data_IF_758053563956
#
_entry.id   IF_758053563956
#
_cell.length_a   1.000
_cell.length_b   1.000
_cell.length_c   1.000
_cell.angle_alpha   90.00
_cell.angle_beta   90.00
_cell.angle_gamma   90.00
#
_symmetry.space_group_name_H-M   'P 1'
#
loop_
_entity.id
_entity.type
_entity.pdbx_description
1 polymer ?
#
# COMPACT_ATOMS: atom_id res chain seq x y z
N UNK A 1 48.18 30.73 -20.67
CA UNK A 1 47.16 30.25 -20.44
C UNK A 1 46.47 30.05 -19.10
N UNK A 2 45.90 31.19 -18.43
CA UNK A 2 45.32 30.71 -17.40
C UNK A 2 43.88 29.97 -17.33
N UNK A 3 43.71 28.65 -17.04
CA UNK A 3 42.29 27.77 -17.06
C UNK A 3 41.47 27.89 -15.97
N UNK A 4 40.53 29.02 -16.71
CA UNK A 4 39.40 28.92 -15.70
C UNK A 4 38.33 27.60 -15.03
N UNK A 5 38.27 27.71 -13.67
CA UNK A 5 37.71 26.58 -13.55
C UNK A 5 36.85 26.85 -13.20
N UNK A 6 35.57 26.46 -13.79
CA UNK A 6 34.47 26.59 -13.25
C UNK A 6 33.54 26.04 -12.31
N UNK A 7 33.54 26.76 -11.89
CA UNK A 7 33.65 26.04 -10.47
C UNK A 7 31.56 26.29 -10.80
N UNK A 8 30.84 25.30 -10.54
CA UNK A 8 29.85 24.70 -10.90
C UNK A 8 28.93 25.14 -9.86
N UNK A 9 27.95 26.13 -9.47
CA UNK A 9 27.01 27.11 -8.61
C UNK A 9 25.99 25.63 -7.52
N UNK A 10 25.52 25.83 -6.64
CA UNK A 10 24.64 24.99 -5.50
C UNK A 10 23.78 24.76 -6.09
N UNK A 11 22.80 25.89 -7.58
CA UNK A 11 21.73 25.77 -8.28
C UNK A 11 22.09 24.25 -9.34
N UNK A 12 23.22 24.36 -10.19
CA UNK A 12 23.20 23.26 -11.25
C UNK A 12 23.52 21.74 -10.19
N UNK A 13 24.09 21.75 -8.65
CA UNK A 13 23.79 20.40 -7.90
C UNK A 13 22.46 19.66 -7.91
N UNK A 14 21.38 21.07 -6.89
CA UNK A 14 20.32 20.65 -6.84
C UNK A 14 19.22 20.28 -8.55
N UNK A 15 19.50 20.70 -9.63
CA UNK A 15 18.67 19.92 -10.33
C UNK A 15 19.08 18.70 -11.29
N UNK A 16 20.39 18.26 -10.56
CA UNK A 16 20.78 16.98 -11.04
C UNK A 16 20.25 15.88 -10.00
N UNK A 17 20.34 16.59 -8.78
CA UNK A 17 19.31 15.55 -7.86
C UNK A 17 18.28 15.43 -7.71
N UNK A 18 17.21 16.54 -8.28
CA UNK A 18 16.11 16.19 -8.25
C UNK A 18 15.47 15.04 -9.18
N UNK A 19 16.48 15.82 -10.34
CA UNK A 19 16.32 14.51 -11.44
C UNK A 19 16.33 13.26 -11.24
N UNK A 20 17.52 12.70 -10.72
CA UNK A 20 17.67 11.08 -10.53
C UNK A 20 16.56 11.28 -8.82
N UNK A 21 16.23 11.74 -8.54
CA UNK A 21 15.30 11.69 -7.39
C UNK A 21 14.00 11.01 -8.23
N UNK A 22 13.24 11.81 -9.13
CA UNK A 22 12.21 11.81 -10.19
C UNK A 22 12.42 9.92 -10.77
N UNK A 23 13.78 10.22 -11.37
CA UNK A 23 13.83 8.42 -11.81
C UNK A 23 13.97 7.55 -10.70
N UNK A 24 14.27 7.93 -9.18
CA UNK A 24 13.89 6.77 -8.53
C UNK A 24 12.45 6.97 -8.36
N UNK A 25 11.67 7.49 -8.02
CA UNK A 25 10.10 7.20 -8.11
C UNK A 25 9.31 7.73 -8.88
N UNK A 26 9.73 6.95 -10.05
CA UNK A 26 9.07 6.83 -11.55
C UNK A 26 7.82 6.12 -11.40
N UNK A 27 6.83 6.62 -11.52
CA UNK A 27 5.08 6.10 -11.53
C UNK A 27 4.48 6.30 -12.62
N UNK A 28 2.85 6.63 -11.95
CA UNK A 28 1.97 7.14 -13.54
C UNK A 28 2.74 8.40 -13.84
N UNK A 29 2.60 8.41 -15.62
CA UNK A 29 2.59 9.69 -16.34
C UNK A 29 1.75 10.49 -16.35
N UNK A 30 0.17 10.38 -16.22
CA UNK A 30 -1.09 11.04 -15.75
C UNK A 30 -0.98 11.54 -14.83
N UNK A 31 -0.48 11.30 -13.63
CA UNK A 31 -0.92 11.83 -12.58
C UNK A 31 0.23 12.10 -10.65
N UNK A 32 -0.04 12.54 -10.74
CA UNK A 32 1.02 12.77 -9.20
C UNK A 32 0.03 13.45 -7.90
N UNK A 33 0.85 12.36 -6.61
CA UNK A 33 0.15 13.07 -5.61
C UNK A 33 0.81 14.15 -5.28
N UNK A 34 0.01 15.58 -4.27
CA UNK A 34 -0.09 16.55 -4.21
C UNK A 34 -0.38 16.72 -2.85
N UNK A 35 0.29 17.47 -1.64
CA UNK A 35 0.19 17.63 -0.19
C UNK A 35 -0.01 19.12 0.09
N UNK A 36 -0.66 19.48 0.44
CA UNK A 36 -0.59 20.93 0.61
C UNK A 36 -1.02 21.01 2.42
N UNK A 37 -0.01 21.40 2.57
CA UNK A 37 0.03 22.12 4.11
C UNK A 37 -0.68 22.97 4.55
N UNK A 38 -1.88 23.07 4.71
CA UNK A 38 -2.75 24.27 5.09
C UNK A 38 -2.30 24.41 6.42
N UNK A 39 -2.24 26.06 6.60
CA UNK A 39 -1.56 26.73 7.32
C UNK A 39 -2.43 26.52 8.99
N UNK A 40 -1.33 26.63 10.05
CA UNK A 40 -1.93 26.23 11.11
C UNK A 40 -3.41 26.35 11.48
N UNK A 41 -4.03 26.12 11.82
CA UNK A 41 -5.39 25.95 12.82
C UNK A 41 -5.25 26.08 14.23
N UNK A 42 -5.69 27.08 15.06
CA UNK A 42 -6.12 27.25 16.42
C UNK A 42 -5.66 26.03 17.54
N UNK A 43 -6.08 24.81 16.92
CA UNK A 43 -5.98 23.58 17.81
C UNK A 43 -4.93 22.56 17.76
N UNK A 44 -3.86 23.11 16.74
CA UNK A 44 -2.76 22.15 17.04
C UNK A 44 -2.79 21.01 15.95
N UNK A 45 -4.21 20.68 14.98
CA UNK A 45 -3.71 19.35 14.48
C UNK A 45 -3.65 20.49 12.90
N UNK A 46 -2.91 19.80 12.37
CA UNK A 46 -2.51 20.17 10.90
C UNK A 46 -3.23 19.10 10.03
N UNK A 47 -4.45 19.58 9.44
CA UNK A 47 -5.19 18.81 8.29
C UNK A 47 -4.18 19.18 6.82
N UNK A 48 -3.71 17.63 6.73
CA UNK A 48 -3.01 17.93 5.46
C UNK A 48 -4.25 17.28 4.33
N UNK A 49 -3.90 18.24 3.04
CA UNK A 49 -5.38 18.11 1.75
C UNK A 49 -4.10 17.29 0.81
N UNK A 50 -4.50 15.74 1.02
CA UNK A 50 -3.80 15.06 -0.07
C UNK A 50 -4.94 15.03 -1.43
N UNK A 51 -4.42 15.50 -2.84
CA UNK A 51 -5.08 15.52 -3.82
C UNK A 51 -4.05 14.56 -4.87
N UNK A 52 -4.88 14.59 -6.01
CA UNK A 52 -4.48 13.89 -7.38
C UNK A 52 -4.43 14.85 -8.00
N UNK A 53 -3.49 15.33 -8.81
CA UNK A 53 -3.13 16.36 -10.01
C UNK A 53 -2.60 15.62 -10.86
N UNK A 54 -3.78 15.84 -12.21
CA UNK A 54 -3.73 14.74 -13.18
C UNK A 54 -2.82 15.79 -14.33
N UNK A 55 -1.40 15.37 -13.90
CA UNK A 55 -0.54 15.66 -14.49
C UNK A 55 0.88 15.05 -14.19
N UNK A 56 1.75 14.74 -15.47
CA UNK A 56 3.01 13.78 -15.03
C UNK A 56 3.79 14.64 -13.58
N UNK A 57 4.48 13.72 -12.78
CA UNK A 57 5.07 14.07 -11.71
C UNK A 57 6.82 15.04 -12.74
N UNK A 58 6.61 16.28 -12.22
CA UNK A 58 7.94 16.81 -13.05
C UNK A 58 8.94 17.01 -12.48
N UNK A 59 10.39 17.63 -12.96
CA UNK A 59 11.45 17.84 -12.00
C UNK A 59 11.54 19.35 -11.13
N UNK A 60 10.30 20.02 -11.77
CA UNK A 60 10.51 21.11 -11.01
C UNK A 60 9.47 20.85 -9.84
N UNK A 61 8.84 19.73 -9.83
CA UNK A 61 7.79 19.69 -8.53
C UNK A 61 8.40 18.60 -7.30
N UNK A 62 9.19 18.25 -8.20
CA UNK A 62 10.37 17.52 -7.25
C UNK A 62 11.40 18.65 -6.26
N UNK A 63 11.87 19.65 -7.39
CA UNK A 63 12.49 20.22 -6.69
C UNK A 63 11.77 21.07 -5.71
N UNK A 64 10.65 21.82 -5.92
CA UNK A 64 9.27 22.36 -5.05
C UNK A 64 9.64 21.07 -3.35
N UNK A 65 9.44 19.94 -3.93
CA UNK A 65 9.39 19.26 -2.99
C UNK A 65 10.81 19.26 -1.71
N UNK A 66 11.97 18.98 -2.39
CA UNK A 66 13.08 18.68 -1.64
C UNK A 66 13.26 20.17 -0.97
N UNK A 67 12.74 21.66 -1.78
CA UNK A 67 12.89 22.62 -1.11
C UNK A 67 12.35 23.06 -0.04
N UNK A 68 11.23 22.31 0.12
CA UNK A 68 9.57 22.24 0.74
C UNK A 68 8.77 23.35 0.94
N UNK A 69 8.96 23.77 0.31
CA UNK A 69 7.61 24.59 -1.03
C UNK A 69 6.10 23.52 -1.45
N UNK A 70 6.50 22.38 -1.90
CA UNK A 70 5.37 21.20 -2.20
C UNK A 70 5.29 20.39 -1.20
N UNK A 71 4.48 19.32 -1.12
CA UNK A 71 4.44 17.95 -0.76
C UNK A 71 4.06 17.11 -2.01
N UNK A 72 4.79 16.27 -2.88
CA UNK A 72 4.72 15.46 -3.67
C UNK A 72 4.65 14.31 -3.40
N UNK A 73 3.70 13.54 -3.79
CA UNK A 73 3.65 11.70 -3.72
C UNK A 73 4.11 11.12 -5.23
N UNK A 74 4.62 10.01 -5.26
CA UNK A 74 4.09 9.69 -6.62
C UNK A 74 3.43 7.96 -6.55
N UNK A 75 2.71 7.84 -7.69
CA UNK A 75 1.55 7.14 -7.87
C UNK A 75 2.46 5.85 -8.48
N UNK A 76 2.77 4.50 -7.93
CA UNK A 76 4.12 4.00 -8.39
C UNK A 76 3.50 2.84 -9.48
N UNK A 77 2.18 2.82 -9.57
CA UNK A 77 1.88 1.74 -10.94
C UNK A 77 1.48 2.90 -11.91
N UNK A 78 1.70 2.59 -13.36
CA UNK A 78 1.65 2.94 -14.60
C UNK A 78 0.34 2.29 -15.22
N UNK A 79 0.10 3.13 -16.41
CA UNK A 79 -0.92 2.83 -17.10
C UNK A 79 -0.57 1.76 -17.79
N UNK A 80 0.49 0.81 -17.64
CA UNK A 80 0.51 -0.15 -18.38
C UNK A 80 0.58 -1.23 -17.46
N UNK A 81 0.17 -1.46 -16.37
CA UNK A 81 0.06 -1.91 -15.04
C UNK A 81 0.99 -2.56 -14.50
N UNK A 82 2.26 -1.65 -14.65
CA UNK A 82 3.61 -1.64 -14.22
C UNK A 82 4.22 -0.94 -13.21
N UNK A 83 5.12 -1.22 -12.77
CA UNK A 83 5.88 -0.61 -11.86
C UNK A 83 7.52 -0.34 -11.52
N UNK A 84 8.14 0.19 -11.03
CA UNK A 84 9.82 0.64 -11.23
C UNK A 84 10.53 0.81 -9.89
N UNK A 85 8.86 1.01 -9.09
CA UNK A 85 9.43 0.70 -7.19
C UNK A 85 8.10 0.48 -6.64
N UNK A 86 8.29 0.13 -5.31
CA UNK A 86 7.30 0.09 -4.65
C UNK A 86 7.82 0.24 -3.19
N UNK A 87 6.27 0.27 -2.43
CA UNK A 87 7.08 0.68 -0.72
C UNK A 87 6.32 -0.27 0.22
N UNK A 88 6.44 -0.46 1.21
CA UNK A 88 5.84 -0.68 2.65
C UNK A 88 6.16 0.48 3.24
N UNK A 89 4.69 0.57 4.18
CA UNK A 89 4.01 2.00 4.83
C UNK A 89 3.73 1.35 6.13
N UNK A 90 4.90 1.40 6.93
CA UNK A 90 4.20 1.09 8.54
C UNK A 90 4.24 1.80 9.76
N UNK A 91 2.86 2.17 9.85
CA UNK A 91 2.83 3.24 10.65
C UNK A 91 2.44 2.48 12.15
N UNK A 92 3.75 2.62 12.14
CA UNK A 92 3.58 2.74 14.16
C UNK A 92 4.29 3.87 14.81
N UNK A 93 3.95 3.95 15.90
CA UNK A 93 4.83 5.99 16.48
C UNK A 93 6.28 5.30 17.55
N UNK A 94 5.53 3.79 17.82
CA UNK A 94 6.90 2.78 18.90
C UNK A 94 7.85 2.03 18.13
N UNK A 95 7.68 2.61 17.08
CA UNK A 95 8.86 2.03 15.60
C UNK A 95 10.31 1.87 15.83
N UNK A 96 11.39 0.61 16.40
CA UNK A 96 12.45 0.88 16.59
C UNK A 96 12.74 1.24 15.75
N UNK A 97 13.16 1.90 14.25
CA UNK A 97 13.82 2.26 12.69
C UNK A 97 14.99 1.52 13.16
N UNK A 98 15.93 1.55 14.02
CA UNK A 98 17.12 0.80 14.02
C UNK A 98 17.10 -0.92 13.92
N UNK A 99 16.26 -1.15 14.80
CA UNK A 99 16.19 -2.46 14.86
C UNK A 99 15.44 -3.09 13.14
N UNK A 100 14.81 -1.97 13.15
CA UNK A 100 13.78 -2.98 12.05
C UNK A 100 14.83 -2.53 10.51
N UNK A 101 15.75 -1.69 10.53
CA UNK A 101 17.04 -1.63 9.61
C UNK A 101 17.99 -2.80 9.94
N UNK A 102 18.31 -3.29 11.39
CA UNK A 102 18.91 -4.74 11.60
C UNK A 102 17.72 -5.61 10.65
N UNK A 103 17.05 -5.98 11.15
CA UNK A 103 15.79 -6.90 10.18
C UNK A 103 16.45 -7.01 9.29
N UNK A 104 15.74 -5.98 7.93
CA UNK A 104 16.50 -6.02 6.77
C UNK A 104 17.10 -6.16 6.31
N UNK A 105 19.03 -6.42 7.18
CA UNK A 105 19.65 -6.20 6.67
C UNK A 105 20.03 -7.52 7.33
N UNK A 106 19.69 -8.81 7.86
CA UNK A 106 20.07 -9.85 8.38
C UNK A 106 19.31 -10.59 7.27
N UNK A 107 17.90 -10.30 7.01
CA UNK A 107 17.17 -10.65 5.57
C UNK A 107 17.46 -10.80 4.32
N UNK A 108 18.99 -9.82 3.93
CA UNK A 108 19.34 -9.50 2.96
C UNK A 108 18.54 -8.51 2.11
N UNK A 109 17.65 -7.89 2.79
CA UNK A 109 16.53 -7.26 2.04
C UNK A 109 17.05 -6.28 1.07
N UNK A 110 16.62 -6.00 -0.34
CA UNK A 110 17.45 -4.88 -1.20
C UNK A 110 16.21 -3.83 -0.69
N UNK A 111 15.72 -3.60 0.67
CA UNK A 111 14.75 -2.05 1.31
C UNK A 111 15.98 -1.10 1.41
N UNK A 112 14.85 0.11 1.40
CA UNK A 112 16.19 1.59 1.40
C UNK A 112 14.79 2.33 2.52
N UNK A 113 15.30 2.02 3.73
CA UNK A 113 14.24 2.27 5.18
C UNK A 113 14.44 3.87 5.26
N UNK A 114 13.32 4.44 5.07
CA UNK A 114 13.17 6.13 5.39
C UNK A 114 12.00 5.97 6.90
N UNK A 115 12.20 7.21 7.23
CA UNK A 115 11.19 7.42 8.69
C UNK A 115 10.34 8.05 8.02
N UNK A 116 8.79 7.62 8.12
CA UNK A 116 7.50 8.57 7.68
C UNK A 116 7.73 9.67 8.89
N UNK A 117 6.37 10.38 8.43
CA UNK A 117 6.20 11.78 8.94
C UNK A 117 5.62 11.40 10.08
N UNK A 118 4.94 10.26 10.19
CA UNK A 118 4.45 9.79 11.82
C UNK A 118 5.22 9.41 12.32
N UNK A 119 6.43 8.94 11.87
CA UNK A 119 7.55 8.53 12.61
C UNK A 119 7.87 6.95 12.54
N UNK A 120 6.58 6.38 11.66
CA UNK A 120 7.34 4.99 10.90
C UNK A 120 8.05 4.73 10.25
N UNK A 121 7.53 3.90 9.46
CA UNK A 121 8.87 3.48 8.11
C UNK A 121 8.29 3.76 7.12
N UNK A 122 8.78 3.97 6.07
CA UNK A 122 8.77 3.45 4.54
C UNK A 122 10.00 2.94 3.95
N UNK A 123 9.57 1.51 3.65
CA UNK A 123 10.61 0.38 2.73
C UNK A 123 10.63 1.04 1.07
N UNK A 124 11.00 1.36 1.00
CA UNK A 124 11.13 1.17 -0.64
C UNK A 124 12.19 0.36 -1.55
N UNK A 125 12.08 -0.15 -2.30
CA UNK A 125 12.14 -1.18 -3.42
C UNK A 125 12.21 -0.90 -4.95
N UNK A 126 13.72 -0.70 -5.03
CA UNK A 126 13.58 0.29 -6.11
C UNK A 126 14.41 -1.14 -7.74
N UNK A 127 13.65 -1.11 -8.80
CA UNK A 127 14.01 -1.80 -9.83
C UNK A 127 14.69 -1.07 -10.93
N UNK A 128 15.74 -2.47 -11.54
CA UNK A 128 16.26 -1.32 -12.76
C UNK A 128 15.20 -1.55 -14.17
N UNK A 129 14.37 -2.37 -14.07
CA UNK A 129 13.48 -2.51 -14.83
C UNK A 129 11.94 -2.29 -14.39
N UNK A 130 11.15 -2.55 -15.63
CA UNK A 130 9.74 -2.28 -14.87
C UNK A 130 9.39 -3.44 -14.86
N UNK A 131 8.40 -3.85 -13.61
CA UNK A 131 7.73 -5.28 -13.82
C UNK A 131 6.77 -5.48 -13.32
N UNK A 132 5.50 -6.27 -13.13
CA UNK A 132 4.11 -6.35 -13.31
C UNK A 132 4.18 -5.73 -11.64
N UNK A 133 2.73 -5.07 -11.30
CA UNK A 133 2.57 -4.58 -10.14
C UNK A 133 2.12 -5.48 -9.18
N UNK A 134 1.24 -6.34 -9.58
CA UNK A 134 1.13 -7.77 -8.99
C UNK A 134 2.35 -8.31 -8.58
N UNK A 135 3.39 -8.87 -9.60
CA UNK A 135 4.55 -9.35 -9.50
C UNK A 135 5.22 -8.25 -8.07
N UNK A 136 5.08 -6.88 -7.81
CA UNK A 136 5.87 -6.09 -7.25
C UNK A 136 4.93 -6.57 -5.78
N UNK A 137 3.51 -6.33 -5.60
CA UNK A 137 2.70 -6.51 -4.27
C UNK A 137 3.42 -8.08 -3.54
N UNK A 138 3.15 -8.88 -4.46
CA UNK A 138 3.22 -10.54 -3.81
C UNK A 138 4.53 -10.42 -3.34
N UNK A 139 5.82 -9.68 -3.78
CA UNK A 139 7.12 -9.42 -3.61
C UNK A 139 7.10 -8.89 -2.21
N UNK A 140 6.60 -7.82 -1.79
CA UNK A 140 6.49 -6.79 -0.77
C UNK A 140 5.56 -7.20 0.39
N UNK A 141 4.60 -8.20 0.26
CA UNK A 141 3.99 -8.80 0.84
C UNK A 141 4.46 -9.73 2.03
N UNK A 142 5.51 -10.77 1.02
CA UNK A 142 6.22 -11.65 1.59
C UNK A 142 7.61 -11.11 2.53
N UNK A 143 7.77 -9.78 2.03
CA UNK A 143 9.08 -8.59 2.83
C UNK A 143 7.91 -8.50 4.17
N UNK A 144 6.59 -7.80 3.94
CA UNK A 144 6.37 -7.10 5.11
C UNK A 144 5.90 -8.41 6.66
N UNK A 145 5.78 -9.53 5.63
CA UNK A 145 5.44 -10.78 6.65
C UNK A 145 6.56 -11.22 7.28
N UNK A 146 8.24 -11.35 6.78
CA UNK A 146 9.42 -12.26 6.84
C UNK A 146 9.66 -10.80 8.13
N UNK A 147 9.63 -9.61 7.82
CA UNK A 147 9.89 -8.79 8.50
C UNK A 147 8.88 -8.50 9.96
N UNK A 148 7.59 -8.65 10.02
CA UNK A 148 7.19 -8.81 11.11
C UNK A 148 5.56 -7.86 10.76
N UNK A 149 5.59 -7.58 9.57
CA UNK A 149 4.53 -6.40 9.64
C UNK A 149 3.99 -6.61 8.22
N UNK A 150 3.36 -7.65 8.21
CA UNK A 150 1.90 -8.46 7.19
C UNK A 150 1.04 -8.25 6.89
N UNK A 151 0.35 -7.32 7.71
CA UNK A 151 -0.84 -6.05 7.56
C UNK A 151 -0.18 -4.91 6.82
N UNK A 152 0.93 -4.31 7.17
CA UNK A 152 1.31 -2.96 6.73
C UNK A 152 0.50 -2.46 5.15
N UNK A 153 0.59 -1.25 5.17
CA UNK A 153 0.17 -0.86 3.95
C UNK A 153 1.03 -1.48 2.54
N UNK A 154 0.65 -1.54 1.51
CA UNK A 154 2.01 -1.90 0.33
C UNK A 154 1.46 -1.39 -1.15
N UNK A 155 2.67 -0.45 -1.34
CA UNK A 155 2.28 0.08 -2.53
C UNK A 155 3.37 -0.24 -3.77
N UNK A 156 2.75 -0.01 -5.06
CA UNK A 156 0.96 -0.02 -5.24
C UNK A 156 -0.13 -0.35 -4.93
N UNK A 157 -0.74 0.34 -4.35
CA UNK A 157 -2.44 -0.59 -3.74
C UNK A 157 -2.55 -1.52 -4.45
N UNK A 158 -2.96 -1.25 -5.70
CA UNK A 158 -3.14 -2.07 -6.87
C UNK A 158 -2.84 -3.01 -7.46
N UNK A 159 -3.09 -3.78 -8.24
CA UNK A 159 -2.03 -4.60 -9.31
C UNK A 159 -2.57 -4.72 -10.68
N UNK A 160 -3.94 -3.60 -10.98
CA UNK A 160 -4.43 -2.86 -11.95
C UNK A 160 -4.88 -1.71 -12.06
N UNK A 161 -4.59 -0.48 -13.05
CA UNK A 161 -5.00 0.50 -13.24
C UNK A 161 -6.55 0.23 -14.36
N UNK A 162 -7.72 0.79 -13.97
CA UNK A 162 -8.65 1.12 -14.83
C UNK A 162 -8.30 2.68 -15.83
N UNK A 163 -7.06 2.60 -16.24
CA UNK A 163 -6.70 4.22 -16.93
C UNK A 163 -7.97 4.50 -17.98
N UNK A 164 -8.81 3.60 -18.72
CA UNK A 164 -9.77 4.30 -19.86
C UNK A 164 -10.99 4.62 -18.71
N UNK A 165 -11.09 4.54 -17.90
CA UNK A 165 -12.58 4.74 -17.16
C UNK A 165 -11.93 6.11 -15.78
N UNK A 166 -10.72 6.48 -16.19
CA UNK A 166 -10.41 7.87 -15.22
C UNK A 166 -9.59 7.25 -13.50
N UNK A 167 -9.41 6.19 -13.59
CA UNK A 167 -8.38 5.53 -12.26
C UNK A 167 -6.96 6.10 -12.78
N UNK A 168 -6.29 6.21 -11.77
CA UNK A 168 -5.00 6.98 -11.49
C UNK A 168 -4.24 6.04 -10.56
N UNK A 169 -4.68 5.53 -9.78
CA UNK A 169 -4.23 4.58 -8.70
C UNK A 169 -4.38 5.45 -7.27
N UNK A 170 -3.79 5.04 -6.37
CA UNK A 170 -3.13 5.37 -4.98
C UNK A 170 -1.53 5.87 -5.23
N UNK A 171 -0.95 6.89 -4.61
CA UNK A 171 0.12 7.98 -4.44
C UNK A 171 0.72 7.46 -3.25
N UNK A 172 1.53 7.31 -3.36
CA UNK A 172 2.61 7.27 -1.86
C UNK A 172 3.41 8.63 -1.45
N UNK A 173 3.37 9.28 -0.40
CA UNK A 173 4.18 10.72 -0.01
C UNK A 173 5.75 10.56 -0.60
N UNK A 174 6.65 11.12 -1.06
CA UNK A 174 7.91 10.83 -1.42
C UNK A 174 8.98 11.07 -0.23
N UNK A 175 9.90 10.78 0.47
CA UNK A 175 10.64 10.73 1.11
C UNK A 175 11.70 12.71 1.09
N UNK A 176 12.36 13.13 2.11
CA UNK A 176 13.55 14.11 1.88
C UNK A 176 12.33 15.47 1.54
N UNK A 177 10.96 15.53 1.62
CA UNK A 177 10.37 17.04 1.65
C UNK A 177 11.09 17.52 2.68
N UNK A 178 11.59 19.05 2.22
CA UNK A 178 12.34 19.99 2.61
C UNK A 178 13.78 19.21 3.27
N UNK A 179 14.75 18.98 2.34
CA UNK A 179 15.87 18.03 2.14
C UNK A 179 17.12 18.62 3.05
N UNK A 180 17.18 19.91 3.45
CA UNK A 180 17.75 20.58 4.57
C UNK A 180 17.39 20.06 5.95
N UNK A 181 16.23 20.61 6.28
CA UNK A 181 15.77 19.70 7.26
C UNK A 181 14.71 18.75 7.52
N UNK A 182 14.92 17.76 6.59
CA UNK A 182 13.82 17.02 6.33
C UNK A 182 13.97 15.71 7.92
N UNK A 183 12.18 15.29 8.31
CA UNK A 183 12.20 14.46 9.15
C UNK A 183 12.30 13.16 8.94
N UNK A 184 12.24 13.16 7.19
CA UNK A 184 11.80 11.53 6.23
C UNK A 184 13.15 11.32 5.83
N UNK A 185 14.18 11.07 6.10
CA UNK A 185 15.57 10.67 5.55
C UNK A 185 15.69 9.18 5.65
N UNK A 186 16.58 8.60 4.74
CA UNK A 186 17.20 7.64 4.93
C UNK A 186 18.00 6.90 6.33
N UNK A 187 17.79 5.45 7.11
CA UNK A 187 18.95 5.26 7.91
C UNK A 187 20.13 5.04 7.32
N UNK A 188 21.40 5.18 7.86
CA UNK A 188 22.16 4.95 7.45
C UNK A 188 23.27 3.38 8.75
N UNK A 189 23.63 2.85 7.97
CA UNK A 189 24.06 1.61 8.97
C UNK A 189 24.04 1.75 10.30
N UNK A 190 24.58 2.89 10.54
CA UNK A 190 24.57 2.95 12.40
C UNK A 190 23.64 3.86 13.14
N UNK A 191 22.28 3.75 12.10
CA UNK A 191 20.91 4.27 12.71
C UNK A 191 21.11 5.81 12.45
N UNK A 192 22.43 6.25 11.94
CA UNK A 192 22.32 7.83 11.41
C UNK A 192 21.15 8.28 10.64
N UNK A 193 20.62 9.20 10.28
CA UNK A 193 20.24 10.11 8.92
C UNK A 193 21.31 10.06 8.14
N UNK A 194 20.89 9.41 6.34
CA UNK A 194 21.13 10.01 5.26
C UNK A 194 20.88 11.84 5.14
N UNK A 195 21.91 12.37 4.16
CA UNK A 195 21.72 13.33 3.34
C UNK A 195 20.95 12.90 2.33
N UNK A 196 20.48 13.73 1.76
CA UNK A 196 19.80 13.62 0.08
C UNK A 196 20.74 12.85 -1.21
N UNK A 197 21.66 13.15 -1.05
CA UNK A 197 23.27 12.56 -1.78
C UNK A 197 23.34 11.48 -1.72
N UNK A 198 23.22 11.03 -0.21
CA UNK A 198 23.85 9.83 0.38
C UNK A 198 22.53 8.56 -0.24
N UNK A 199 21.44 9.15 0.02
CA UNK A 199 20.38 8.44 0.15
C UNK A 199 20.17 8.11 -1.70
N UNK A 200 20.26 9.31 -2.84
CA UNK A 200 20.20 9.13 -4.32
C UNK A 200 20.97 7.40 -4.19
N UNK A 201 22.88 8.22 -3.86
CA UNK A 201 23.64 7.25 -4.54
C UNK A 201 22.98 5.25 -3.35
N UNK A 202 22.55 5.52 -2.81
CA UNK A 202 22.46 4.42 -1.64
C UNK A 202 20.99 3.72 -2.49
N UNK A 203 19.98 4.00 -2.98
CA UNK A 203 18.59 4.03 -3.28
C UNK A 203 18.88 3.37 -4.90
N UNK A 204 20.35 4.27 -5.58
CA UNK A 204 19.95 3.37 -7.08
C UNK A 204 21.10 2.30 -6.94
N UNK A 205 21.97 2.67 -5.86
CA UNK A 205 22.99 1.26 -5.77
C UNK A 205 21.73 -0.08 -5.33
N UNK A 206 20.79 0.30 -4.66
CA UNK A 206 20.15 -1.11 -4.14
C UNK A 206 19.22 -1.52 -5.22
N UNK A 207 18.88 -1.32 -6.79
CA UNK A 207 18.56 -1.16 -7.77
C UNK A 207 18.63 -2.99 -7.86
N UNK A 208 17.54 -3.86 -8.33
CA UNK A 208 17.74 -5.06 -8.97
C UNK A 208 16.80 -4.96 -9.77
N UNK A 209 17.21 -6.22 -10.23
CA UNK A 209 16.48 -6.50 -11.48
C UNK A 209 15.49 -7.77 -11.81
N UNK A 210 14.45 -7.47 -12.07
CA UNK A 210 13.31 -8.86 -12.13
C UNK A 210 13.78 -10.21 -11.71
N UNK A 211 14.59 -10.76 -12.21
CA UNK A 211 15.78 -12.23 -11.75
C UNK A 211 15.92 -12.00 -10.55
N UNK A 212 16.82 -10.75 -10.01
CA UNK A 212 17.24 -10.87 -8.74
C UNK A 212 16.32 -10.69 -7.63
N UNK A 213 15.30 -10.02 -8.16
CA UNK A 213 14.15 -10.09 -7.12
C UNK A 213 12.87 -11.79 -6.67
N UNK A 214 13.15 -12.04 -8.23
CA UNK A 214 12.70 -13.96 -7.44
C UNK A 214 13.83 -14.57 -6.87
N UNK A 215 14.77 -14.35 -7.49
CA UNK A 215 16.16 -15.27 -6.46
C UNK A 215 16.32 -15.21 -5.20
N UNK A 216 15.37 -13.79 -4.75
CA UNK A 216 15.28 -13.78 -2.74
C UNK A 216 14.47 -14.66 -2.27
N UNK A 217 14.89 -15.80 -1.59
CA UNK A 217 14.75 -16.48 -1.24
C UNK A 217 14.66 -16.11 0.41
N UNK A 218 13.33 -15.95 0.96
CA UNK A 218 12.97 -15.33 2.15
C UNK A 218 12.88 -16.42 3.09
N UNK A 219 14.00 -17.34 3.92
CA UNK A 219 13.18 -18.08 4.41
C UNK A 219 12.70 -18.70 5.68
N UNK A 220 11.89 -19.75 4.86
CA UNK A 220 10.36 -20.33 5.64
C UNK A 220 11.14 -21.77 5.36
N UNK A 221 12.12 -22.29 6.09
CA UNK A 221 12.63 -23.74 5.92
C UNK A 221 11.09 -24.86 5.52
N UNK A 222 11.10 -24.64 4.33
CA UNK A 222 10.47 -26.15 4.21
C UNK A 222 10.95 -27.00 4.61
N UNK A 223 11.71 -26.96 4.91
CA UNK A 223 12.49 -28.66 5.77
C UNK A 223 11.74 -28.74 7.00
N UNK A 224 11.09 -27.66 7.66
CA UNK A 224 10.92 -27.86 9.08
C UNK A 224 9.58 -27.86 9.57
N UNK A 225 8.25 -26.91 8.41
CA UNK A 225 7.11 -27.25 8.43
C UNK A 225 6.96 -27.22 7.35
N UNK A 226 6.88 -28.52 6.62
CA UNK A 226 6.61 -28.90 5.14
C UNK A 226 5.21 -28.05 4.49
N UNK A 227 4.95 -27.54 3.70
CA UNK A 227 3.72 -26.89 3.12
C UNK A 227 2.61 -26.43 3.97
N UNK A 228 3.33 -26.02 5.37
CA UNK A 228 2.48 -24.98 6.38
C UNK A 228 2.57 -23.40 6.19
N UNK A 229 1.58 -23.16 6.72
CA UNK A 229 1.43 -21.89 6.80
C UNK A 229 2.65 -20.95 7.02
N UNK A 230 2.89 -20.06 5.89
CA UNK A 230 4.31 -19.13 5.84
C UNK A 230 4.75 -18.40 6.99
N UNK A 231 3.35 -17.94 7.87
CA UNK A 231 3.60 -17.25 9.10
C UNK A 231 4.33 -18.14 10.42
N UNK A 232 4.18 -19.72 10.42
CA UNK A 232 4.69 -20.34 11.42
C UNK A 232 5.89 -20.54 11.16
N UNK A 233 6.18 -20.98 9.71
CA UNK A 233 7.55 -21.12 9.33
C UNK A 233 8.43 -20.23 9.78
N UNK A 234 8.13 -18.79 9.19
CA UNK A 234 9.07 -17.62 9.81
C UNK A 234 8.81 -17.59 11.29
N UNK A 235 8.12 -18.11 12.48
CA UNK A 235 8.21 -17.64 13.62
C UNK A 235 8.84 -18.71 14.17
N UNK A 236 9.42 -19.98 13.47
CA UNK A 236 10.05 -21.23 13.88
C UNK A 236 10.92 -20.75 13.78
N UNK A 237 11.55 -20.52 12.24
CA UNK A 237 12.93 -19.91 11.85
C UNK A 237 13.68 -18.71 12.70
N UNK A 238 12.90 -18.02 13.11
CA UNK A 238 13.92 -17.03 14.00
C UNK A 238 13.49 -17.27 15.81
N UNK A 239 13.29 -18.58 16.05
CA UNK A 239 12.07 -18.78 17.09
C UNK A 239 11.25 -17.95 17.50
N UNK A 240 10.66 -18.64 18.63
CA UNK A 240 9.50 -17.89 19.11
C UNK A 240 9.59 -16.97 20.30
N UNK A 241 9.98 -15.89 20.54
CA UNK A 241 9.98 -15.33 22.16
C UNK A 241 9.35 -15.38 22.82
N UNK A 242 9.01 -15.52 24.31
CA UNK A 242 8.22 -14.54 25.53
C UNK A 242 7.30 -13.86 24.88
N UNK A 243 6.19 -14.16 25.42
CA UNK A 243 4.74 -13.53 24.86
C UNK A 243 4.11 -13.76 23.96
N UNK A 244 4.71 -15.05 22.86
CA UNK A 244 4.29 -15.29 22.10
C UNK A 244 3.56 -16.99 21.84
N UNK A 245 5.15 -17.86 22.61
CA UNK A 245 5.09 -19.22 22.69
C UNK A 245 3.89 -19.99 22.78
N UNK A 246 2.68 -20.04 23.46
CA UNK A 246 1.58 -20.57 24.08
C UNK A 246 0.68 -20.41 22.44
N UNK A 247 0.26 -19.35 22.06
CA UNK A 247 -0.33 -18.87 20.70
C UNK A 247 0.20 -19.65 19.96
N UNK A 248 1.93 -19.72 19.31
CA UNK A 248 2.41 -20.20 18.50
C UNK A 248 2.58 -21.55 18.18
N UNK A 249 2.51 -22.50 19.54
CA UNK A 249 2.56 -23.83 19.67
C UNK A 249 1.33 -24.14 19.40
N UNK A 250 0.26 -23.70 19.92
CA UNK A 250 -1.39 -24.18 19.58
C UNK A 250 -1.41 -24.14 18.33
N UNK A 251 -1.03 -23.55 16.87
CA UNK A 251 -1.32 -23.60 15.72
C UNK A 251 0.00 -24.76 15.02
N UNK A 252 1.18 -24.26 15.55
CA UNK A 252 2.09 -25.31 15.30
C UNK A 252 1.01 -26.67 15.74
N UNK A 253 0.58 -26.84 16.79
CA UNK A 253 -0.42 -28.52 16.92
C UNK A 253 -1.12 -28.69 16.30
N UNK A 254 -2.06 -27.22 15.63
CA UNK A 254 -3.11 -27.76 14.11
C UNK A 254 -2.11 -28.12 12.90
N UNK A 255 -0.98 -27.60 12.44
CA UNK A 255 -0.30 -28.12 11.52
C UNK A 255 0.07 -29.61 12.06
N UNK A 256 0.52 -30.26 12.91
CA UNK A 256 0.89 -31.23 13.44
C UNK A 256 -0.26 -32.37 13.46
N UNK A 257 -1.36 -31.83 13.98
CA UNK A 257 -2.58 -32.61 13.38
C UNK A 257 -2.84 -32.71 12.31
N UNK A 258 -2.42 -32.24 11.34
CA UNK A 258 -3.00 -32.11 9.91
C UNK A 258 -1.78 -33.45 9.13
N UNK A 259 -0.53 -33.18 9.28
CA UNK A 259 0.35 -33.06 8.30
C UNK A 259 1.34 -35.04 9.05
N UNK A 260 1.17 -35.05 10.03
CA UNK A 260 1.66 -36.15 10.85
C UNK A 260 0.48 -36.28 12.39
N UNK A 261 -1.18 -36.85 12.04
CA UNK A 261 -1.89 -36.89 13.02
C UNK A 261 -1.36 -38.17 14.17
N UNK A 262 -0.70 -38.71 14.08
CA UNK A 262 -0.34 -40.13 14.85
C UNK A 262 1.12 -39.71 15.88
N UNK A 263 1.73 -38.64 15.36
CA UNK A 263 2.78 -38.40 15.97
C UNK A 263 2.72 -36.87 16.39
N UNK A 264 2.07 -36.10 16.52
CA UNK A 264 1.76 -34.68 16.98
C UNK A 264 2.13 -33.99 18.02
N UNK A 265 1.81 -34.81 18.65
CA UNK A 265 2.54 -34.91 20.21
C UNK A 265 3.92 -34.97 20.94
N UNK A 266 4.40 -35.73 20.13
CA UNK A 266 5.82 -35.88 19.82
C UNK A 266 6.63 -34.34 19.68
N UNK A 267 6.22 -34.50 17.84
CA UNK A 267 6.65 -33.11 17.28
C UNK A 267 6.49 -31.98 18.06
N UNK A 268 5.15 -31.98 18.39
CA UNK A 268 5.17 -30.43 19.29
C UNK A 268 5.91 -30.34 20.53
N UNK A 269 6.13 -31.48 20.95
CA UNK A 269 7.26 -31.54 22.33
C UNK A 269 8.79 -31.53 22.22
N UNK A 270 9.34 -31.53 20.98
CA UNK A 270 10.36 -31.67 20.10
C UNK A 270 10.52 -29.66 19.63
N UNK A 271 9.30 -29.37 18.87
CA UNK A 271 9.10 -27.84 18.43
C UNK A 271 9.34 -26.93 19.38
N UNK A 272 9.02 -27.28 20.63
CA UNK A 272 8.89 -26.14 21.88
C UNK A 272 10.33 -26.31 22.36
N UNK A 273 11.20 -27.47 22.56
CA UNK A 273 12.54 -27.25 23.54
C UNK A 273 13.28 -26.62 21.78
N UNK A 274 13.53 -27.16 20.40
CA UNK A 274 13.94 -26.75 19.74
C UNK A 274 13.80 -24.95 18.75
N UNK A 275 12.81 -24.54 18.81
CA UNK A 275 12.10 -23.44 18.78
C UNK A 275 11.48 -22.61 19.50
N UNK A 276 11.13 -22.63 20.76
CA UNK A 276 10.59 -22.12 21.77
C UNK A 276 12.15 -21.06 22.44
N UNK A 277 12.12 -19.96 23.07
CA UNK A 277 13.11 -19.28 23.51
C UNK A 277 12.89 -18.23 24.64
N UNK A 278 12.94 -18.59 25.79
CA UNK A 278 12.93 -20.43 26.44
C UNK A 278 12.25 -21.06 26.28
N UNK A 279 12.11 -22.17 26.17
CA UNK A 279 10.84 -23.45 25.86
C UNK A 279 9.89 -23.11 26.92
N UNK A 280 9.04 -23.55 26.47
CA UNK A 280 7.55 -23.67 27.52
C UNK A 280 7.83 -24.78 28.64
N UNK A 281 7.71 -24.89 30.04
CA UNK A 281 7.30 -25.71 30.49
C UNK A 281 6.40 -27.22 29.99
N UNK A 282 6.97 -28.32 30.89
CA UNK A 282 6.52 -29.69 30.00
C UNK A 282 4.85 -29.59 30.38
N UNK A 283 4.67 -28.84 31.29
CA UNK A 283 2.88 -28.63 32.15
C UNK A 283 2.12 -28.26 30.70
N UNK A 284 2.79 -26.80 30.89
CA UNK A 284 2.54 -25.78 29.65
C UNK A 284 2.02 -26.65 28.34
N UNK A 285 3.04 -27.48 28.01
CA UNK A 285 2.69 -28.15 26.32
C UNK A 285 1.71 -29.32 26.45
N UNK A 286 2.05 -29.86 27.83
CA UNK A 286 0.44 -30.97 28.25
C UNK A 286 -0.83 -30.13 28.12
N UNK A 287 -1.07 -28.85 28.40
CA UNK A 287 -2.25 -28.19 28.33
C UNK A 287 -2.28 -27.45 26.63
N UNK A 288 -1.23 -27.00 26.06
CA UNK A 288 -2.21 -26.99 24.66
C UNK A 288 -2.20 -28.43 24.26
N UNK A 289 -1.35 -29.35 24.28
CA UNK A 289 -2.20 -31.03 23.72
C UNK A 289 -3.65 -31.16 24.10
N UNK A 290 -3.97 -31.22 25.19
CA UNK A 290 -5.17 -31.52 26.08
C UNK A 290 -5.93 -30.54 25.37
N UNK A 291 -5.42 -29.26 24.62
CA UNK A 291 -6.42 -28.10 24.12
C UNK A 291 -7.24 -28.67 23.05
N UNK A 292 -6.00 -29.35 22.35
CA UNK A 292 -6.07 -29.49 20.89
C UNK A 292 -6.81 -30.79 20.75
N UNK A 293 -7.04 -31.55 21.40
CA UNK A 293 -7.66 -32.89 21.48
C UNK A 293 -8.94 -33.03 22.15
N UNK A 294 -9.71 -31.80 22.52
CA UNK A 294 -10.76 -31.37 23.07
C UNK A 294 -11.83 -30.99 21.96
N UNK A 295 -11.16 -30.35 20.55
CA UNK A 295 -11.97 -30.13 19.82
C UNK A 295 -10.76 -29.74 18.60
N UNK A 296 -11.48 -29.92 17.23
CA UNK A 296 -10.99 -28.98 16.17
C UNK A 296 -10.96 -27.75 16.07
N UNK A 297 -9.48 -27.35 16.17
CA UNK A 297 -9.00 -26.01 15.93
C UNK A 297 -8.78 -25.56 14.26
N UNK A 298 -8.84 -24.09 14.51
CA UNK A 298 -8.19 -23.71 13.01
C UNK A 298 -7.35 -22.62 13.18
N UNK A 299 -6.49 -22.24 12.39
CA UNK A 299 -5.42 -20.98 12.54
C UNK A 299 -6.14 -19.85 13.14
N UNK A 300 -5.63 -19.31 14.22
CA UNK A 300 -5.59 -18.54 14.65
C UNK A 300 -5.36 -16.81 14.11
N UNK A 301 -5.77 -16.70 12.78
CA UNK A 301 -4.54 -15.71 12.08
C UNK A 301 -4.65 -14.10 12.23
N UNK A 302 -5.56 -14.04 13.40
CA UNK A 302 -5.78 -12.52 13.55
C UNK A 302 -5.25 -12.95 14.69
N UNK A 303 -4.60 -13.25 15.46
CA UNK A 303 -4.06 -13.41 17.06
C UNK A 303 -2.56 -13.20 17.00
N UNK A 304 -1.95 -12.22 17.72
CA UNK A 304 -0.21 -11.93 17.64
C UNK A 304 0.26 -13.26 18.59
N UNK A 305 1.55 -14.10 17.68
CA UNK A 305 2.53 -13.13 16.83
C UNK A 305 1.81 -13.55 15.19
N UNK A 306 1.02 -14.61 15.04
CA UNK A 306 0.92 -14.76 13.70
C UNK A 306 0.78 -13.52 12.65
N UNK A 307 -0.37 -13.28 13.41
CA UNK A 307 -0.90 -11.45 12.51
C UNK A 307 -0.02 -10.90 12.21
N UNK A 308 1.03 -10.34 12.46
CA UNK A 308 2.71 -9.61 12.52
C UNK A 308 3.20 -10.43 11.34
N UNK A 309 3.29 -11.91 11.17
CA UNK A 309 3.81 -12.44 9.99
C UNK A 309 2.87 -13.04 9.05
N UNK A 310 1.77 -12.57 9.24
CA UNK A 310 0.40 -13.34 8.38
C UNK A 310 0.56 -12.52 6.70
N UNK A 311 0.92 -13.85 5.90
CA UNK A 311 0.67 -13.72 4.87
C UNK A 311 -0.10 -14.89 3.72
N UNK A 312 -1.73 -14.20 3.63
CA UNK A 312 -2.91 -14.78 3.61
C UNK A 312 -2.84 -15.71 2.31
N UNK A 313 -2.38 -14.94 1.48
CA UNK A 313 -2.22 -14.97 -0.10
C UNK A 313 -1.39 -16.63 -0.29
N UNK A 314 -0.45 -16.95 -0.11
CA UNK A 314 0.45 -17.37 0.16
C UNK A 314 0.45 -18.39 0.81
N UNK A 315 0.09 -18.43 2.46
CA UNK A 315 -1.06 -19.60 3.24
C UNK A 315 -1.95 -20.12 2.53
N UNK A 316 -3.17 -19.88 1.36
CA UNK A 316 -3.98 -20.36 0.83
C UNK A 316 -3.22 -21.43 -0.23
N UNK A 317 -2.08 -21.16 -0.33
CA UNK A 317 -1.27 -22.00 -1.84
C UNK A 317 -0.52 -23.37 -1.00
N UNK A 318 -0.71 -23.10 0.40
CA UNK A 318 0.33 -24.14 1.10
C UNK A 318 -0.98 -25.71 1.34
N UNK A 319 -0.04 -26.53 1.20
CA UNK A 319 -1.05 -28.35 1.36
C UNK A 319 -1.71 -28.05 2.63
N UNK A 320 -1.26 -27.58 3.89
CA UNK A 320 -1.30 -27.35 5.37
C UNK A 320 -1.98 -25.97 5.87
N UNK A 321 -1.91 -25.39 5.04
CA UNK A 321 -2.75 -23.81 5.05
C UNK A 321 -3.61 -23.37 5.14
N UNK A 322 -4.62 -22.08 5.17
CA UNK A 322 -6.38 -21.76 5.66
C UNK A 322 -7.17 -22.11 4.33
N UNK A 323 -8.02 -22.71 4.31
CA UNK A 323 -9.29 -23.24 3.23
C UNK A 323 -9.61 -23.75 3.83
N UNK A 324 -11.14 -24.11 4.46
CA UNK A 324 -12.51 -23.92 3.46
C UNK A 324 -13.31 -23.35 4.15
N UNK A 325 -13.24 -21.86 4.87
CA UNK A 325 -14.24 -21.33 5.46
C UNK A 325 -14.28 -19.84 5.70
N UNK A 326 -14.79 -19.28 5.19
CA UNK A 326 -15.29 -17.82 5.29
C UNK A 326 -14.13 -16.92 5.03
N UNK A 327 -13.31 -16.84 4.34
CA UNK A 327 -12.37 -15.65 4.04
C UNK A 327 -13.75 -14.51 3.32
N UNK A 328 -13.41 -13.14 4.31
CA UNK A 328 -13.30 -12.32 3.90
C UNK A 328 -12.60 -11.52 3.08
N UNK A 329 -12.60 -11.24 1.88
CA UNK A 329 -11.74 -10.50 0.81
C UNK A 329 -11.22 -9.30 1.42
N UNK A 330 -9.74 -8.89 1.16
CA UNK A 330 -9.48 -7.43 1.93
C UNK A 330 -10.14 -6.83 0.83
N UNK A 331 -10.95 -5.31 1.46
CA UNK A 331 -11.46 -4.46 0.58
C UNK A 331 -10.47 -3.41 1.10
N UNK A 332 -10.12 -2.18 -0.09
CA UNK A 332 -9.03 -1.31 0.71
C UNK A 332 -8.85 -0.17 -0.56
N UNK A 333 -7.84 0.84 -0.15
CA UNK A 333 -7.44 1.97 -1.70
C UNK A 333 -8.78 2.54 -2.16
N UNK A 334 -9.65 3.04 -1.67
CA UNK A 334 -10.61 3.41 -1.93
C UNK A 334 -10.23 4.82 -3.08
N UNK A 335 -10.80 5.01 -3.94
CA UNK A 335 -10.44 6.62 -4.64
C UNK A 335 -11.56 7.02 -5.51
N UNK A 336 -12.03 8.20 -4.93
CA UNK A 336 -13.14 8.79 -5.88
C UNK A 336 -12.99 9.84 -6.75
N UNK A 337 -13.79 9.83 -7.91
CA UNK A 337 -13.67 10.33 -9.14
C UNK A 337 -15.04 11.34 -8.42
N UNK A 338 -14.97 12.86 -8.03
CA UNK A 338 -15.81 13.50 -7.70
C UNK A 338 -16.65 14.39 -8.83
N UNK A 339 -16.91 13.09 -9.70
CA UNK A 339 -18.12 13.75 -10.79
C UNK A 339 -19.37 13.97 -10.20
N UNK A 340 -20.27 14.31 -11.13
CA UNK A 340 -22.00 14.07 -10.68
C UNK A 340 -22.74 12.98 -11.56
N UNK A 341 -23.26 11.59 -11.30
CA UNK A 341 -22.76 11.34 -9.90
C UNK A 341 -21.34 11.04 -9.44
N UNK A 342 -21.28 10.52 -8.10
CA UNK A 342 -19.49 10.19 -7.97
C UNK A 342 -19.18 8.86 -8.55
N UNK A 343 -18.05 8.39 -9.04
CA UNK A 343 -17.74 7.19 -8.92
C UNK A 343 -16.24 6.82 -7.96
N UNK A 344 -16.88 5.54 -7.35
CA UNK A 344 -15.80 4.78 -6.80
C UNK A 344 -14.99 3.92 -7.43
N UNK A 345 -13.80 4.07 -7.46
CA UNK A 345 -12.94 3.12 -7.34
C UNK A 345 -12.43 2.08 -6.28
N UNK A 346 -12.41 1.03 -5.55
CA UNK A 346 -12.04 0.12 -4.85
C UNK A 346 -11.15 -1.21 -5.15
N UNK A 347 -10.26 -1.56 -4.59
CA UNK A 347 -9.54 -2.57 -4.15
C UNK A 347 -10.11 -3.67 -3.45
N UNK A 348 -10.28 -4.80 -4.07
CA UNK A 348 -10.68 -5.99 -4.26
C UNK A 348 -9.68 -7.63 -4.33
N UNK A 349 -9.32 -8.27 -3.07
CA UNK A 349 -8.22 -9.09 -3.83
C UNK A 349 -7.56 -8.74 -4.77
N UNK A 350 -6.73 -7.85 -4.92
CA UNK A 350 -5.84 -7.23 -5.69
C UNK A 350 -6.32 -6.90 -7.30
N UNK A 351 -8.08 -6.75 -7.30
CA UNK A 351 -8.57 -6.66 -8.17
C UNK A 351 -9.52 -4.96 -8.40
N UNK A 352 -8.96 -3.99 -8.96
CA UNK A 352 -9.56 -2.67 -9.08
C UNK A 352 -11.26 -2.62 -9.25
N UNK A 353 -11.91 -2.52 -9.19
CA UNK A 353 -13.65 -2.38 -9.26
C UNK A 353 -14.34 -1.37 -9.17
N UNK A 354 -14.89 -1.00 -10.12
CA UNK A 354 -15.29 0.65 -10.55
C UNK A 354 -16.98 0.03 -9.57
N UNK A 355 -17.71 1.12 -9.03
CA UNK A 355 -18.72 1.40 -8.39
C UNK A 355 -19.63 2.35 -8.51
N UNK A 356 -21.10 2.27 -8.25
CA UNK A 356 -21.42 3.60 -7.80
C UNK A 356 -21.57 3.78 -6.45
N UNK A 357 -22.43 5.06 -5.79
CA UNK A 357 -22.80 4.97 -4.47
C UNK A 357 -22.97 3.53 -4.05
N UNK A 358 -24.48 3.62 -4.53
CA UNK A 358 -25.57 2.18 -3.89
C UNK A 358 -24.63 0.91 -4.31
N UNK A 359 -23.41 0.50 -5.06
CA UNK A 359 -22.76 -0.59 -5.27
C UNK A 359 -21.82 -0.52 -3.77
N UNK A 360 -21.46 0.55 -2.97
CA UNK A 360 -20.64 0.61 -2.40
C UNK A 360 -20.97 0.89 -1.19
N UNK A 361 -22.38 1.16 -0.88
CA UNK A 361 -23.38 1.22 0.52
C UNK A 361 -23.78 0.09 0.79
N UNK A 362 -24.25 -0.57 -0.19
CA UNK A 362 -25.19 -1.90 -0.36
C UNK A 362 -24.20 -3.17 -0.61
N UNK A 363 -23.65 -3.82 0.43
CA UNK A 363 -22.67 -5.08 0.43
C UNK A 363 -23.52 -5.91 -0.61
N UNK A 364 -24.67 -6.28 -0.54
CA UNK A 364 -25.27 -7.01 -1.78
C UNK A 364 -24.90 -6.72 -2.70
N UNK A 365 -25.09 -5.27 -3.42
CA UNK A 365 -24.82 -4.96 -4.77
C UNK A 365 -23.40 -4.99 -4.74
N UNK A 366 -22.24 -4.26 -3.38
CA UNK A 366 -21.10 -4.88 -3.79
C UNK A 366 -21.12 -6.11 -4.37
N UNK A 367 -21.09 -7.51 -3.74
CA UNK A 367 -20.97 -8.80 -3.84
C UNK A 367 -21.58 -8.75 -5.74
N UNK A 368 -22.78 -8.75 -6.35
CA UNK A 368 -22.77 -8.48 -7.73
C UNK A 368 -21.94 -7.53 -8.21
N UNK A 369 -21.47 -6.61 -8.13
CA UNK A 369 -20.33 -6.21 -8.60
C UNK A 369 -19.16 -6.53 -8.90
N UNK A 370 -18.91 -7.51 -7.80
CA UNK A 370 -17.81 -8.13 -7.65
C UNK A 370 -17.81 -9.50 -9.03
N UNK A 371 -19.26 -9.99 -8.80
CA UNK A 371 -19.30 -11.02 -9.32
C UNK A 371 -19.35 -10.76 -11.17
N UNK A 372 -19.75 -9.38 -11.48
CA UNK A 372 -19.65 -9.36 -12.78
C UNK A 372 -17.82 -8.56 -13.20
N UNK A 373 -17.47 -8.00 -11.92
CA UNK A 373 -16.13 -7.34 -12.78
C UNK A 373 -14.95 -8.23 -12.58
N UNK A 374 -14.47 -9.08 -11.44
CA UNK A 374 -13.53 -10.18 -10.93
C UNK A 374 -14.26 -11.48 -10.90
N UNK A 375 -15.52 -11.65 -11.31
CA UNK A 375 -16.31 -13.56 -11.49
C UNK A 375 -15.81 -13.84 -9.72
N UNK A 376 -15.75 -13.22 -8.71
CA UNK A 376 -15.79 -13.38 -7.47
C UNK A 376 -16.84 -13.41 -6.63
N UNK A 377 -17.23 -14.02 -5.15
CA UNK A 377 -18.50 -13.67 -4.61
C UNK A 377 -17.75 -13.27 -3.10
N UNK A 378 -17.52 -12.23 -2.82
CA UNK A 378 -16.58 -12.09 -1.49
C UNK A 378 -18.12 -12.76 -0.54
N UNK A 379 -17.71 -13.33 0.57
CA UNK A 379 -18.05 -13.53 1.58
C UNK A 379 -18.72 -12.38 2.40
N UNK A 380 -20.29 -12.22 2.94
CA UNK A 380 -20.64 -10.60 3.80
C UNK A 380 -20.03 -11.22 5.21
N UNK A 381 -20.19 -9.61 5.61
CA UNK A 381 -19.97 -9.06 7.26
C UNK A 381 -21.23 -9.07 7.66
N UNK A 382 -21.00 -8.49 9.04
CA UNK A 382 -21.75 -7.66 9.75
C UNK A 382 -22.41 -6.79 8.97
N UNK A 383 -23.32 -6.19 9.48
CA UNK A 383 -23.68 -4.69 8.56
C UNK A 383 -22.90 -3.73 9.88
N UNK A 384 -22.66 -3.62 10.90
CA UNK A 384 -22.11 -2.94 11.42
C UNK A 384 -20.69 -2.96 11.49
N UNK A 385 -19.71 -3.95 10.95
CA UNK A 385 -18.81 -4.21 10.21
C UNK A 385 -18.01 -3.76 8.88
N UNK A 386 -19.25 -4.08 7.64
CA UNK A 386 -18.91 -3.35 6.93
C UNK A 386 -18.99 -1.56 6.99
N UNK A 387 -20.41 -0.92 7.51
CA UNK A 387 -20.31 0.37 7.79
C UNK A 387 -18.90 0.74 8.10
N UNK A 388 -18.42 0.34 9.29
CA UNK A 388 -17.20 0.86 10.03
C UNK A 388 -16.57 0.89 9.32
N UNK A 389 -15.88 -0.18 8.16
CA UNK A 389 -15.26 -0.94 6.97
C UNK A 389 -14.95 0.60 5.88
N UNK A 390 -16.60 1.16 5.50
CA UNK A 390 -16.74 1.77 4.23
C UNK A 390 -16.27 3.36 5.16
N UNK A 391 -16.61 3.22 6.28
CA UNK A 391 -16.39 4.88 6.59
C UNK A 391 -14.88 5.39 7.28
N UNK A 392 -13.88 4.01 7.70
CA UNK A 392 -12.29 4.05 7.32
C UNK A 392 -12.35 4.18 5.77
N UNK A 393 -12.66 3.50 5.09
CA UNK A 393 -12.30 3.56 3.54
C UNK A 393 -12.80 5.08 3.10
N UNK A 394 -13.68 5.85 3.20
CA UNK A 394 -14.19 7.26 3.28
C UNK A 394 -13.16 7.87 3.82
N UNK A 395 -12.76 7.89 5.21
CA UNK A 395 -11.88 8.99 5.77
C UNK A 395 -10.37 8.88 5.35
N UNK A 396 -10.16 7.79 4.17
CA UNK A 396 -8.56 7.84 3.82
C UNK A 396 -8.57 7.78 2.28
N UNK A 397 -10.04 7.83 1.37
CA UNK A 397 -10.52 7.92 0.50
C UNK A 397 -9.51 9.02 -0.65
N UNK A 398 -8.62 8.52 -1.25
CA UNK A 398 -7.92 9.68 -2.88
C UNK A 398 -8.76 10.35 -3.48
N UNK A 399 -9.18 11.41 -3.31
CA UNK A 399 -9.69 12.20 -4.39
C UNK A 399 -9.51 13.10 -5.76
N UNK A 400 -10.17 12.72 -6.80
CA UNK A 400 -9.87 13.09 -8.13
C UNK A 400 -10.81 14.61 -8.19
N UNK A 401 -10.81 15.26 -8.19
CA UNK A 401 -11.23 16.53 -8.70
C UNK A 401 -11.82 16.10 -10.38
N UNK A 402 -12.55 16.99 -10.36
CA UNK A 402 -13.09 16.89 -11.89
C UNK A 402 -13.05 18.10 -12.18
N UNK A 403 -13.40 18.95 -13.38
CA UNK A 403 -13.32 20.66 -13.84
C UNK A 403 -14.84 20.75 -13.34
N UNK A 404 -15.37 22.07 -12.95
CA UNK A 404 -16.20 22.58 -12.84
C UNK A 404 -17.27 22.29 -13.90
N UNK A 405 -16.76 23.08 -15.02
CA UNK A 405 -17.27 22.65 -16.63
C UNK A 405 -17.50 21.56 -16.97
N UNK A 406 -17.29 20.41 -16.40
CA UNK A 406 -17.58 18.79 -16.67
C UNK A 406 -18.41 17.88 -15.86
N UNK A 407 -18.82 19.09 -14.99
CA UNK A 407 -19.92 18.65 -14.05
C UNK A 407 -21.51 19.16 -14.70
N UNK A 408 -22.39 17.89 -14.36
CA UNK A 408 -23.39 18.82 -14.90
C UNK A 408 -24.28 20.52 -14.23
N UNK A 409 -23.98 20.02 -12.88
CA UNK A 409 -23.95 21.99 -12.54
C UNK A 409 -22.85 23.06 -13.29
N UNK A 410 -21.55 22.36 -13.79
CA UNK A 410 -21.11 23.66 -14.36
C UNK A 410 -21.38 23.77 -15.71
N UNK A 411 -21.85 22.79 -16.54
CA UNK A 411 -22.59 22.10 -17.24
C UNK A 411 -23.90 23.68 -17.54
N UNK A 412 -24.73 23.10 -16.74
CA UNK A 412 -26.08 24.09 -16.42
C UNK A 412 -25.14 25.66 -15.73
N UNK A 413 -24.69 25.63 -15.50
CA UNK A 413 -23.89 27.02 -14.90
C UNK A 413 -23.38 27.90 -16.71
N UNK A 414 -22.83 27.11 -17.03
CA UNK A 414 -22.16 27.86 -17.93
C UNK A 414 -23.25 28.03 -19.28
N UNK A 415 -24.66 27.73 -19.33
CA UNK A 415 -25.49 27.40 -20.08
C UNK A 415 -26.54 28.37 -19.81
N UNK A 416 -26.40 28.68 -18.01
CA UNK A 416 -26.94 29.97 -18.10
C UNK A 416 -26.60 31.27 -17.90
N UNK A 417 -25.12 31.14 -17.54
CA UNK A 417 -24.43 32.49 -18.23
C UNK A 417 -24.15 32.59 -19.36
N UNK A 418 -24.63 31.55 -20.71
CA UNK A 418 -24.50 31.98 -21.97
C UNK A 418 -26.06 32.55 -21.91
N UNK A 419 -26.99 31.88 -21.58
CA UNK A 419 -28.11 32.02 -21.49
C UNK A 419 -28.40 34.27 -21.64
N UNK A 420 -27.58 34.13 -20.01
CA UNK A 420 -28.02 34.94 -19.41
C UNK A 420 -26.94 36.68 -19.92
N UNK A 421 -26.10 36.15 -20.88
CA UNK A 421 -24.68 37.04 -21.38
C UNK A 421 -24.57 37.63 -23.13
N UNK A 422 -25.51 36.04 -23.41
CA UNK A 422 -24.91 36.02 -25.13
C UNK A 422 -26.59 37.33 -25.25
N UNK A 423 -25.84 38.31 -26.22
CA UNK A 423 -26.77 39.27 -26.81
C UNK A 423 -27.87 38.59 -28.22
N UNK A 424 -27.20 37.38 -28.65
CA UNK A 424 -27.78 37.06 -30.12
C UNK A 424 -28.94 35.88 -29.66
N UNK A 425 -29.90 36.60 -30.16
CA UNK A 425 -31.60 35.80 -29.54
C UNK A 425 -31.61 34.82 -30.73
N UNK A 426 -32.49 33.74 -30.82
CA UNK A 426 -32.93 32.81 -31.95
C UNK A 426 -33.88 33.16 -32.35
N UNK A 427 -33.63 33.17 -34.39
CA UNK A 427 -34.87 33.69 -34.66
C UNK A 427 -35.28 32.31 -34.95
N UNK A 428 -35.11 31.47 -34.75
CA UNK A 428 -36.13 30.13 -34.95
C UNK A 428 -36.02 29.38 -34.02
N UNK A 429 -36.43 27.97 -33.83
CA UNK A 429 -36.11 26.87 -32.93
C UNK A 429 -35.28 26.27 -33.42
N UNK A 430 -34.71 26.11 -34.19
CA UNK A 430 -33.60 25.11 -35.11
C UNK A 430 -32.32 26.18 -34.70
N UNK A 431 -32.40 27.14 -34.02
CA UNK A 431 -30.72 28.01 -33.55
C UNK A 431 -30.87 27.45 -32.19
N UNK A 432 -31.82 26.95 -31.37
CA UNK A 432 -31.35 26.11 -30.45
C UNK A 432 -30.50 25.24 -30.25
N UNK A 433 -30.38 24.47 -31.40
CA UNK A 433 -28.82 23.20 -31.44
C UNK A 433 -27.51 24.42 -31.37
N UNK A 434 -27.66 25.67 -31.67
CA UNK A 434 -26.28 26.86 -31.88
C UNK A 434 -26.27 27.16 -30.52
N UNK A 435 -26.88 26.61 -28.98
CA UNK A 435 -26.42 27.41 -27.92
C UNK A 435 -27.39 29.08 -28.19
N UNK A 436 -28.63 29.25 -29.17
CA UNK A 436 -28.77 30.82 -28.47
C UNK A 436 -29.95 30.48 -27.61
N UNK A 437 -30.71 31.15 -26.97
CA UNK A 437 -31.83 31.29 -26.56
C UNK A 437 -32.77 32.03 -27.04
N UNK A 438 -34.02 31.48 -26.72
CA UNK A 438 -35.22 31.39 -27.55
C UNK A 438 -36.56 31.76 -26.89
N UNK A 439 -37.31 32.94 -26.86
CA UNK A 439 -38.37 32.41 -26.29
C UNK A 439 -39.77 32.63 -27.01
N UNK A 440 -40.62 31.91 -26.50
CA UNK A 440 -42.07 31.67 -27.54
C UNK A 440 -42.39 33.12 -27.97
N UNK A 441 -41.97 34.26 -27.65
CA UNK A 441 -42.51 35.70 -28.00
C UNK A 441 -41.18 36.05 -28.96
N UNK A 442 -40.17 35.41 -28.92
CA UNK A 442 -38.87 36.41 -29.79
C UNK A 442 -38.03 36.87 -28.85
#
# INVERSE_FOLDING_TARGET
MRGTRLIAGPYFFMEDSARRFLDLFSGSQGAHGQTDVLGRQRNGKQQAKYEIVREPLSVDHVQDHLDGRLGVGSIPIDETNKCQFGALDIDDYNLDLPLLLAKVKRFKLPLVLCRSKSGGAHLFLFMSERIAASEMRDRLAEFAAALGWGNCEIFPKQEELLAERGDVGNFINLPYQNAKYTTRYALKKNGDSMSLEEFLAAAEKARITAKQLANISLGGDNEILPDGPPCLQQLTEFGTPEGGRNMTLINIGVYYKQAAPNDWKELLEKHNQDYCNPPLPAREVVIVQEQLEKKEYFYTCKSEPLHSHCNKSLCRSRKFGVGDANSHVPVGGLTVVESEPPVWFVDVDGARLELSTKQLQMQVEFQRACMEQMYKMPARMKESDWRDLVDNLLSDATRISVPEELTQKGLFTELLENFCTSRIQAHSPEELLTGKPWTEDG
#
